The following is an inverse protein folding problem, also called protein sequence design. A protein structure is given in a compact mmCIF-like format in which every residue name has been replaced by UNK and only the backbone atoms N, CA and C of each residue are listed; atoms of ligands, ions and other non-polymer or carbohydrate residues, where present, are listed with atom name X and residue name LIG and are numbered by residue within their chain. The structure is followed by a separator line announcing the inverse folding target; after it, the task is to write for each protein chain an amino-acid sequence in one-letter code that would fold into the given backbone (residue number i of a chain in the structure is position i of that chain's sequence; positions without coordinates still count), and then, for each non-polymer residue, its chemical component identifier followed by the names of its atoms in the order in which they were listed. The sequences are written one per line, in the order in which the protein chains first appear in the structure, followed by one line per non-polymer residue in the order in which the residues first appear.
data_IF_966542827396
#
_entry.id   IF_966542827396
#
_cell.length_a   1.000
_cell.length_b   1.000
_cell.length_c   1.000
_cell.angle_alpha   90.00
_cell.angle_beta   90.00
_cell.angle_gamma   90.00
#
_symmetry.space_group_name_H-M   'P 1'
#
loop_
_entity.id
_entity.type
_entity.pdbx_description
1 polymer ?
#
# COMPACT_ATOMS: atom_id res chain seq x y z
N UNK A 1 3.59 20.61 -39.16
CA UNK A 1 2.59 20.53 -38.29
C UNK A 1 3.27 20.60 -36.77
N UNK A 2 3.03 21.64 -36.18
CA UNK A 2 3.42 21.84 -34.61
C UNK A 2 2.34 21.70 -33.99
N UNK A 3 2.46 21.36 -32.88
CA UNK A 3 1.90 20.72 -31.71
C UNK A 3 0.97 22.05 -30.64
N UNK A 4 -0.06 21.50 -30.76
CA UNK A 4 -0.21 22.82 -29.56
C UNK A 4 -0.56 22.63 -28.54
N UNK A 5 0.04 23.74 -27.55
CA UNK A 5 0.47 24.21 -26.16
C UNK A 5 -0.78 24.16 -25.54
N UNK A 6 -1.19 23.78 -24.72
CA UNK A 6 -2.04 23.66 -23.77
C UNK A 6 -2.05 25.22 -22.41
N UNK A 7 -0.94 25.94 -22.89
CA UNK A 7 -0.46 27.21 -22.43
C UNK A 7 -1.54 28.62 -23.15
N UNK A 8 -2.32 28.17 -23.82
CA UNK A 8 -3.05 29.71 -24.18
C UNK A 8 -3.83 30.26 -22.93
N UNK A 9 -3.28 31.35 -22.64
CA UNK A 9 -3.93 32.28 -21.93
C UNK A 9 -4.63 33.10 -22.48
N UNK A 10 -5.81 33.17 -21.75
CA UNK A 10 -7.34 33.57 -22.03
C UNK A 10 -7.10 35.38 -22.23
N UNK A 11 -7.04 36.10 -23.27
CA UNK A 11 -7.08 37.22 -24.10
C UNK A 11 -6.62 38.33 -22.90
N UNK A 12 -5.47 38.38 -22.78
CA UNK A 12 -4.72 39.78 -22.57
C UNK A 12 -5.41 40.77 -23.65
N UNK A 13 -6.12 41.44 -22.70
CA UNK A 13 -6.67 43.31 -22.83
C UNK A 13 -5.66 44.02 -22.40
N UNK A 14 -4.50 44.24 -23.52
CA UNK A 14 -4.19 45.67 -23.02
C UNK A 14 -4.60 46.54 -22.38
N UNK A 15 -4.78 46.05 -20.78
CA UNK A 15 -5.47 47.34 -20.03
C UNK A 15 -4.88 47.94 -19.69
N UNK A 16 -5.10 49.64 -19.99
CA UNK A 16 -4.38 50.68 -19.27
C UNK A 16 -4.34 51.07 -17.53
N UNK A 17 -3.70 51.65 -17.43
CA UNK A 17 -3.01 51.89 -15.90
C UNK A 17 -3.93 51.65 -14.98
N UNK A 18 -4.49 50.50 -14.71
CA UNK A 18 -5.95 50.12 -13.40
C UNK A 18 -4.55 49.59 -12.43
N UNK A 19 -4.49 50.08 -11.05
CA UNK A 19 -3.86 49.95 -9.94
C UNK A 19 -4.50 48.98 -9.61
N UNK A 20 -4.20 47.68 -8.85
CA UNK A 20 -5.13 46.52 -8.14
C UNK A 20 -4.45 46.86 -6.80
N UNK A 21 -5.65 46.27 -5.68
CA UNK A 21 -4.47 46.38 -4.65
C UNK A 21 -3.94 45.17 -4.50
N UNK A 22 -2.84 44.61 -3.67
CA UNK A 22 -2.03 43.91 -3.47
C UNK A 22 -2.46 42.25 -3.08
N UNK A 23 -4.09 42.30 -2.12
CA UNK A 23 -4.63 41.49 -1.96
C UNK A 23 -5.43 40.84 -3.46
N UNK A 24 -5.66 41.95 -4.17
CA UNK A 24 -6.62 41.01 -5.48
C UNK A 24 -6.05 40.61 -6.33
N UNK A 25 -4.31 40.94 -6.50
CA UNK A 25 -3.48 40.29 -6.94
C UNK A 25 -2.85 38.96 -6.23
N UNK A 26 -3.04 38.77 -5.30
CA UNK A 26 -2.79 37.40 -4.29
C UNK A 26 -3.47 36.37 -4.71
N UNK A 27 -5.06 36.75 -4.68
CA UNK A 27 -6.13 36.20 -5.01
C UNK A 27 -6.69 35.59 -6.35
N UNK A 28 -6.11 36.61 -7.31
CA UNK A 28 -6.10 36.36 -8.91
C UNK A 28 -4.92 35.25 -8.90
N UNK A 29 -3.71 35.29 -8.65
CA UNK A 29 -2.64 33.75 -8.72
C UNK A 29 -3.22 32.84 -7.86
N UNK A 30 -3.86 33.19 -6.35
CA UNK A 30 -4.19 31.75 -5.55
C UNK A 30 -5.29 31.53 -6.59
N UNK A 31 -6.11 31.91 -7.24
CA UNK A 31 -7.21 31.13 -8.23
C UNK A 31 -6.60 30.38 -9.45
N UNK A 32 -5.62 31.56 -9.92
CA UNK A 32 -4.76 30.66 -11.16
C UNK A 32 -4.39 29.86 -10.92
N UNK A 33 -3.46 29.13 -9.96
CA UNK A 33 -2.60 28.27 -9.60
C UNK A 33 -3.73 27.13 -8.95
N UNK A 34 -4.86 27.14 -8.36
CA UNK A 34 -5.58 25.95 -7.88
C UNK A 34 -6.40 25.27 -9.11
N UNK A 35 -6.83 26.66 -10.39
CA UNK A 35 -7.16 26.13 -11.40
C UNK A 35 -6.27 25.52 -12.39
N UNK A 36 -4.96 25.93 -12.07
CA UNK A 36 -3.61 25.49 -12.80
C UNK A 36 -3.76 23.70 -12.56
N UNK A 37 -3.56 23.39 -11.58
CA UNK A 37 -2.94 22.91 -10.75
C UNK A 37 -3.97 22.06 -9.94
N UNK A 38 -4.65 20.66 -10.81
CA UNK A 38 -5.25 19.75 -10.00
C UNK A 38 -4.46 18.91 -8.98
N UNK A 39 -5.47 18.30 -7.92
CA UNK A 39 -5.16 17.70 -6.35
C UNK A 39 -4.09 16.64 -7.34
N UNK A 40 -2.85 16.69 -6.95
CA UNK A 40 -1.53 15.48 -7.57
C UNK A 40 -0.58 15.56 -6.32
N UNK A 41 0.15 14.12 -7.09
CA UNK A 41 1.13 13.82 -5.83
C UNK A 41 2.27 14.31 -6.38
N UNK A 42 3.24 14.57 -5.09
CA UNK A 42 4.14 15.39 -4.83
C UNK A 42 5.42 14.48 -4.66
N UNK A 43 6.68 14.11 -4.78
CA UNK A 43 7.53 13.40 -4.63
C UNK A 43 8.67 14.85 -3.86
N UNK A 44 9.19 14.37 -2.58
CA UNK A 44 10.44 14.78 -2.17
C UNK A 44 10.83 14.17 -1.18
N UNK A 45 12.40 15.26 -0.11
CA UNK A 45 12.40 14.85 0.96
C UNK A 45 11.74 16.02 1.81
N UNK A 46 11.76 15.07 3.09
CA UNK A 46 10.62 16.18 4.24
C UNK A 46 12.15 16.92 4.90
N UNK A 47 11.99 17.89 5.18
CA UNK A 47 13.08 19.46 5.73
C UNK A 47 11.85 20.23 6.60
N UNK A 48 12.38 20.41 7.88
CA UNK A 48 11.92 21.72 8.33
C UNK A 48 10.50 21.36 9.29
N UNK A 49 10.14 19.78 10.03
CA UNK A 49 8.87 19.12 10.02
C UNK A 49 8.94 19.87 11.66
N UNK A 50 7.83 20.65 11.55
CA UNK A 50 6.85 20.71 13.03
C UNK A 50 5.45 20.53 13.06
N UNK A 51 5.27 19.72 14.32
CA UNK A 51 3.68 19.76 14.73
C UNK A 51 3.65 20.98 15.32
N UNK A 52 2.68 21.98 15.18
CA UNK A 52 1.98 23.06 15.81
C UNK A 52 1.01 22.47 17.07
N UNK A 53 0.63 23.00 18.14
CA UNK A 53 0.33 23.05 19.11
C UNK A 53 -1.86 22.58 18.78
N UNK A 54 -1.69 23.20 17.67
CA UNK A 54 -2.92 23.07 17.02
C UNK A 54 -2.89 21.95 16.62
N UNK A 55 -2.44 21.23 16.01
CA UNK A 55 -2.19 19.56 15.27
C UNK A 55 -2.05 20.26 14.10
N UNK A 56 -1.67 21.16 13.71
CA UNK A 56 -1.44 20.83 12.30
C UNK A 56 -0.12 20.40 11.88
N UNK A 57 0.39 20.08 10.76
CA UNK A 57 1.63 19.77 10.25
C UNK A 57 2.49 20.98 9.59
N UNK A 58 3.49 21.43 9.57
CA UNK A 58 4.33 22.49 8.75
C UNK A 58 5.44 21.53 8.62
N UNK A 59 5.78 21.61 6.89
CA UNK A 59 7.12 21.06 6.89
C UNK A 59 7.31 21.63 5.41
N UNK A 60 8.80 21.28 4.69
CA UNK A 60 8.87 21.26 3.38
C UNK A 60 9.56 19.91 2.59
N UNK A 61 9.00 19.79 1.49
CA UNK A 61 9.67 18.95 0.61
C UNK A 61 10.53 19.36 -0.23
N UNK A 62 11.70 18.96 -0.30
CA UNK A 62 12.79 19.36 -1.53
C UNK A 62 13.07 18.38 -2.46
N UNK A 63 13.34 18.31 -3.40
CA UNK A 63 14.81 17.38 -3.94
C UNK A 63 15.91 18.66 -4.19
N UNK A 64 16.78 18.10 -5.20
CA UNK A 64 17.90 18.61 -5.68
C UNK A 64 18.09 20.02 -6.12
N UNK A 65 16.47 20.30 -6.71
CA UNK A 65 16.99 21.83 -7.04
C UNK A 65 16.14 22.64 -6.66
N UNK A 66 14.67 22.33 -6.02
CA UNK A 66 14.06 22.99 -5.64
C UNK A 66 13.06 22.25 -4.56
N UNK A 67 12.53 23.70 -3.78
CA UNK A 67 11.92 23.81 -2.28
C UNK A 67 10.67 23.77 -1.84
N UNK A 68 9.30 23.36 -1.43
CA UNK A 68 8.30 23.69 -1.97
C UNK A 68 7.75 23.80 -0.10
N UNK A 69 6.59 24.16 0.04
CA UNK A 69 6.40 24.53 1.95
C UNK A 69 5.25 24.16 1.54
N UNK A 70 4.73 23.16 2.73
CA UNK A 70 3.73 21.81 2.97
C UNK A 70 2.97 22.39 4.66
N UNK A 71 1.74 22.53 4.29
CA UNK A 71 0.83 22.85 5.62
C UNK A 71 -0.16 21.60 5.42
N UNK A 72 -0.20 20.44 6.11
CA UNK A 72 -1.14 19.46 6.68
C UNK A 72 -2.39 19.86 7.88
N UNK A 73 -3.45 20.61 7.30
CA UNK A 73 -4.15 20.24 8.49
C UNK A 73 -4.69 19.59 9.51
N UNK A 74 -5.18 20.14 10.78
CA UNK A 74 -5.64 19.08 11.89
C UNK A 74 -6.38 17.65 11.24
N UNK A 75 -7.55 17.67 10.29
CA UNK A 75 -8.34 17.15 10.13
C UNK A 75 -7.64 16.18 9.24
N UNK A 76 -6.38 16.29 8.55
CA UNK A 76 -6.02 15.28 7.62
C UNK A 76 -5.04 14.65 8.33
N UNK A 77 -4.49 15.25 9.05
CA UNK A 77 -3.12 14.58 9.91
C UNK A 77 -3.31 13.71 10.58
N UNK A 78 -4.57 13.66 11.37
CA UNK A 78 -4.95 12.79 12.13
C UNK A 78 -5.70 11.21 11.71
N UNK A 79 -5.94 11.52 10.61
CA UNK A 79 -5.68 10.17 9.17
C UNK A 79 -4.28 9.38 8.63
N UNK A 80 -3.51 10.58 8.85
CA UNK A 80 -2.38 9.98 8.06
C UNK A 80 -1.64 8.53 8.74
N UNK A 81 -1.50 7.79 8.18
CA UNK A 81 -0.53 6.25 8.82
C UNK A 81 0.44 6.38 9.51
N UNK A 82 1.36 7.74 9.34
CA UNK A 82 2.78 8.05 9.89
C UNK A 82 2.82 9.38 9.99
N UNK A 83 3.61 9.68 10.99
CA UNK A 83 4.34 11.35 11.17
C UNK A 83 5.74 10.97 10.30
N UNK A 84 5.59 12.34 9.04
CA UNK A 84 6.78 12.04 8.85
C UNK A 84 8.00 12.52 9.54
N UNK A 85 9.06 12.27 9.30
CA UNK A 85 10.54 12.82 10.19
C UNK A 85 11.60 13.60 8.81
N UNK A 86 11.95 14.14 9.56
CA UNK A 86 13.16 14.97 9.16
C UNK A 86 14.21 14.10 8.05
N UNK A 87 14.52 14.55 6.48
CA UNK A 87 14.86 12.94 5.89
C UNK A 87 14.04 12.09 5.66
N UNK A 88 12.95 12.01 5.77
CA UNK A 88 12.03 10.78 5.20
C UNK A 88 11.99 11.89 3.62
N UNK A 89 11.77 10.64 2.79
CA UNK A 89 11.50 10.58 1.39
C UNK A 89 9.75 10.32 1.59
N UNK A 90 9.38 10.76 1.05
CA UNK A 90 7.76 10.76 1.07
C UNK A 90 7.07 11.45 -0.24
N UNK A 91 5.70 10.90 -0.46
CA UNK A 91 4.89 11.62 -1.25
C UNK A 91 3.72 11.83 -0.70
N UNK A 92 3.63 13.60 -1.16
CA UNK A 92 2.47 14.33 -0.50
C UNK A 92 1.21 14.38 -2.17
N UNK A 93 -0.09 14.36 -1.28
CA UNK A 93 -1.20 14.42 -2.49
C UNK A 93 -1.29 15.75 -1.83
N UNK A 94 -1.72 17.01 -2.85
CA UNK A 94 -1.55 18.60 -2.36
C UNK A 94 -2.20 19.04 -3.38
N UNK A 95 -2.96 19.89 -3.00
CA UNK A 95 -3.46 20.88 -3.92
C UNK A 95 -2.32 22.65 -3.65
N UNK A 96 -1.90 22.62 -5.13
CA UNK A 96 -0.78 23.70 -5.17
C UNK A 96 -1.74 25.02 -5.11
N UNK A 97 -1.65 26.34 -3.64
CA UNK A 97 -2.35 26.84 -3.31
C UNK A 97 -1.16 28.18 -2.72
N UNK A 98 -2.00 29.42 -2.40
CA UNK A 98 -0.70 30.47 -2.34
C UNK A 98 -1.19 30.67 -0.81
N UNK A 99 -0.53 31.07 0.21
CA UNK A 99 -0.30 32.26 1.15
C UNK A 99 -0.70 33.46 1.53
N UNK A 100 -1.92 33.82 1.12
CA UNK A 100 -2.40 35.33 0.40
C UNK A 100 -1.95 36.41 1.63
N UNK A 101 -1.42 36.35 2.63
CA UNK A 101 -0.97 37.10 3.50
C UNK A 101 0.35 37.58 3.14
N UNK A 102 1.22 36.52 2.66
CA UNK A 102 2.83 36.65 2.65
C UNK A 102 2.44 36.15 1.12
N UNK A 103 2.17 36.26 0.32
CA UNK A 103 1.79 36.34 -1.23
C UNK A 103 2.68 34.72 -0.99
N UNK A 104 2.89 34.00 -1.00
CA UNK A 104 4.15 32.76 -0.72
C UNK A 104 3.35 31.26 -1.37
N UNK A 105 3.79 30.73 -2.15
CA UNK A 105 3.17 29.90 -2.67
C UNK A 105 3.53 28.65 -1.92
N UNK A 106 2.84 27.72 -1.47
CA UNK A 106 2.42 26.19 -0.57
C UNK A 106 1.61 25.21 -1.09
N UNK A 107 2.22 24.06 -0.25
CA UNK A 107 1.29 23.23 -0.94
C UNK A 107 0.21 22.84 0.37
N UNK A 108 -1.15 22.64 0.17
CA UNK A 108 -2.09 21.90 0.85
C UNK A 108 -2.08 20.84 0.87
N UNK A 109 -1.65 19.86 1.87
CA UNK A 109 -1.44 18.33 1.90
C UNK A 109 -2.68 17.77 2.70
N UNK A 110 -3.09 16.83 1.25
CA UNK A 110 -4.32 16.43 2.01
C UNK A 110 -3.96 14.57 2.41
N UNK A 111 -3.23 13.98 1.93
CA UNK A 111 -2.40 12.91 2.34
C UNK A 111 -0.91 12.60 1.86
N UNK A 112 -0.49 11.89 2.69
CA UNK A 112 1.28 11.58 2.65
C UNK A 112 1.10 10.34 2.61
N UNK A 113 1.76 9.56 1.93
CA UNK A 113 2.97 8.28 1.86
C UNK A 113 4.15 8.00 1.54
N UNK A 114 4.56 6.95 2.06
CA UNK A 114 5.92 6.64 1.66
C UNK A 114 6.45 6.62 0.05
N UNK A 115 7.53 7.30 -0.32
CA UNK A 115 7.87 7.08 -1.63
C UNK A 115 8.05 5.79 -2.52
N UNK A 116 6.95 5.33 -3.32
CA UNK A 116 7.29 4.17 -4.29
C UNK A 116 6.15 2.94 -3.33
N UNK A 117 5.23 3.41 -3.00
CA UNK A 117 4.06 3.17 -2.35
C UNK A 117 3.15 3.06 -3.69
N UNK A 118 2.48 4.10 -4.14
CA UNK A 118 2.35 4.58 -5.52
C UNK A 118 1.96 3.55 -6.72
N UNK A 119 3.53 2.99 -6.77
CA UNK A 119 3.98 2.12 -7.83
C UNK A 119 3.92 0.63 -7.52
N UNK A 120 4.06 0.35 -6.16
CA UNK A 120 3.54 -1.05 -5.55
C UNK A 120 2.30 -0.92 -5.77
N UNK A 121 1.23 -0.51 -5.68
CA UNK A 121 -0.58 -0.89 -5.47
C UNK A 121 -0.50 0.05 -7.58
N UNK A 122 -0.15 0.29 -8.10
CA UNK A 122 -0.46 -0.09 -9.12
C UNK A 122 0.16 -1.07 -9.96
N UNK A 123 1.38 -1.54 -9.59
CA UNK A 123 2.08 -3.23 -9.66
C UNK A 123 1.03 -4.08 -9.37
N UNK A 124 0.50 -4.17 -7.96
CA UNK A 124 -0.65 -4.92 -7.95
C UNK A 124 -1.89 -5.02 -8.64
N UNK A 125 -2.68 -4.00 -8.90
CA UNK A 125 -3.89 -3.90 -9.64
C UNK A 125 -3.41 -4.76 -10.77
N UNK A 126 -2.57 -3.81 -11.69
CA UNK A 126 -2.22 -4.66 -12.97
C UNK A 126 -1.89 -6.25 -13.07
N UNK A 127 -1.04 -6.87 -11.85
CA UNK A 127 -0.74 -7.74 -11.44
C UNK A 127 -2.48 -8.94 -11.71
N UNK A 128 -3.20 -7.96 -10.26
CA UNK A 128 -4.42 -9.01 -10.28
C UNK A 128 -5.58 -8.97 -11.79
N UNK A 129 -5.63 -7.50 -12.20
CA UNK A 129 -6.09 -7.73 -13.40
C UNK A 129 -5.60 -8.99 -14.50
N UNK A 130 -4.38 -8.98 -14.57
CA UNK A 130 -3.79 -10.15 -15.34
C UNK A 130 -4.16 -11.22 -15.52
N UNK A 131 -3.64 -11.73 -13.96
CA UNK A 131 -4.52 -13.39 -13.06
C UNK A 131 -5.50 -13.31 -12.98
N UNK A 132 -6.95 -12.53 -12.93
CA UNK A 132 -8.03 -12.77 -13.19
C UNK A 132 -8.53 -12.90 -14.43
N UNK A 133 -8.08 -12.08 -15.38
CA UNK A 133 -8.31 -12.12 -16.80
C UNK A 133 -7.98 -14.02 -17.45
N UNK A 134 -6.80 -14.27 -17.25
CA UNK A 134 -6.29 -15.66 -16.78
C UNK A 134 -7.17 -16.62 -15.83
N UNK A 135 -8.20 -16.04 -15.41
CA UNK A 135 -9.14 -17.20 -14.79
C UNK A 135 -8.36 -17.73 -13.45
N UNK A 136 -7.46 -16.93 -12.54
CA UNK A 136 -6.75 -17.94 -12.19
C UNK A 136 -7.65 -17.74 -10.20
N UNK A 137 -8.04 -16.75 -10.23
CA UNK A 137 -8.80 -16.52 -9.10
C UNK A 137 -10.55 -16.96 -9.05
N UNK A 138 -10.97 -18.16 -10.21
CA UNK A 138 -12.11 -18.35 -10.36
C UNK A 138 -12.67 -19.16 -9.61
N UNK A 139 -13.74 -19.03 -9.31
CA UNK A 139 -14.11 -19.94 -7.90
C UNK A 139 -14.86 -21.09 -8.07
N UNK A 140 -14.82 -21.67 -9.10
CA UNK A 140 -14.93 -23.03 -9.60
C UNK A 140 -13.28 -24.08 -9.13
N UNK A 141 -12.11 -23.05 -9.46
CA UNK A 141 -11.28 -23.43 -8.96
C UNK A 141 -10.79 -23.86 -7.22
N UNK A 142 -11.60 -23.02 -6.85
CA UNK A 142 -11.62 -22.86 -5.30
C UNK A 142 -11.82 -24.82 -4.40
N UNK A 143 -11.25 -25.14 -3.25
CA UNK A 143 -11.20 -26.21 -3.20
C UNK A 143 -11.87 -26.34 -1.84
N UNK A 144 -13.04 -26.88 -1.53
CA UNK A 144 -13.64 -27.34 0.21
C UNK A 144 -12.38 -27.08 0.60
N UNK A 145 -12.58 -26.55 2.08
CA UNK A 145 -11.66 -27.43 3.12
C UNK A 145 -12.24 -28.69 4.04
N UNK A 146 -11.13 -29.56 4.27
CA UNK A 146 -11.42 -30.89 4.84
C UNK A 146 -12.66 -30.35 6.21
N UNK A 147 -13.19 -31.11 6.35
CA UNK A 147 -14.53 -30.91 7.92
C UNK A 147 -13.46 -31.28 9.15
N UNK A 148 -12.41 -32.19 8.31
CA UNK A 148 -11.51 -33.01 9.71
C UNK A 148 -10.26 -33.09 9.37
N UNK A 149 -9.34 -32.28 9.20
CA UNK A 149 -7.88 -32.51 8.64
C UNK A 149 -7.39 -33.35 9.78
N UNK A 150 -6.03 -34.76 9.66
CA UNK A 150 -5.97 -35.12 10.00
C UNK A 150 -4.81 -34.73 10.28
N UNK A 151 -3.93 -33.27 9.39
CA UNK A 151 -2.79 -32.80 10.10
C UNK A 151 -3.44 -31.32 8.98
N UNK A 152 -2.18 -30.21 9.85
CA UNK A 152 -2.13 -28.91 9.08
C UNK A 152 -0.95 -28.07 8.76
N UNK A 153 -0.78 -28.06 7.77
CA UNK A 153 0.66 -27.30 7.48
C UNK A 153 0.26 -26.10 7.26
N UNK A 154 1.55 -25.51 7.80
CA UNK A 154 1.73 -24.11 8.10
C UNK A 154 2.77 -23.60 7.10
N UNK A 155 2.90 -22.54 6.47
CA UNK A 155 4.07 -21.70 5.57
C UNK A 155 4.04 -20.22 6.42
N UNK A 156 5.14 -20.03 6.70
CA UNK A 156 5.54 -18.76 7.21
C UNK A 156 7.00 -18.83 8.14
N UNK A 157 7.12 -17.71 8.61
CA UNK A 157 8.42 -17.74 9.26
C UNK A 157 8.64 -18.41 10.69
N UNK A 158 9.79 -18.95 11.27
CA UNK A 158 10.02 -19.21 12.76
C UNK A 158 9.93 -18.29 13.69
N UNK A 159 10.52 -16.94 12.68
CA UNK A 159 10.41 -15.95 14.36
C UNK A 159 8.81 -15.16 14.26
N UNK A 160 8.03 -15.54 13.15
CA UNK A 160 6.94 -14.69 12.99
C UNK A 160 6.02 -14.68 14.58
N UNK A 161 5.80 -13.66 14.59
CA UNK A 161 4.43 -13.73 15.98
C UNK A 161 3.41 -14.32 15.60
N UNK A 162 3.09 -14.53 14.07
CA UNK A 162 1.22 -14.62 13.85
C UNK A 162 1.78 -16.55 14.10
N UNK A 163 3.52 -17.35 13.33
CA UNK A 163 3.05 -18.26 13.58
C UNK A 163 2.58 -19.04 15.59
N UNK A 164 2.80 -17.82 16.45
CA UNK A 164 2.67 -18.34 18.05
C UNK A 164 1.07 -18.36 17.80
N UNK A 165 0.52 -16.86 17.32
CA UNK A 165 -0.83 -16.82 17.67
C UNK A 165 -1.35 -17.73 16.92
N UNK A 166 -1.43 -18.83 15.82
CA UNK A 166 -2.12 -19.87 14.89
C UNK A 166 -1.49 -20.97 15.90
N UNK A 167 -0.53 -21.45 16.57
CA UNK A 167 -0.46 -22.30 17.37
C UNK A 167 -0.93 -22.35 18.74
N UNK A 168 -0.88 -20.96 19.54
CA UNK A 168 -1.99 -20.99 20.43
C UNK A 168 -3.08 -21.33 20.14
N UNK A 169 -3.80 -20.48 18.90
CA UNK A 169 -5.34 -20.66 18.85
C UNK A 169 -5.95 -22.30 18.66
N UNK A 170 -4.96 -22.82 17.84
CA UNK A 170 -5.10 -24.46 17.10
C UNK A 170 -4.91 -25.36 18.42
N UNK A 171 -3.99 -25.21 19.75
CA UNK A 171 -4.03 -26.33 20.92
C UNK A 171 -4.99 -25.79 22.01
N UNK A 172 -5.51 -24.64 21.35
CA UNK A 172 -7.12 -24.51 22.26
C UNK A 172 -7.86 -24.89 21.84
N UNK A 173 -8.10 -24.89 20.21
CA UNK A 173 -9.48 -25.43 18.95
C UNK A 173 -9.31 -26.73 18.88
N UNK A 174 -8.08 -26.92 18.51
CA UNK A 174 -7.82 -28.44 18.18
C UNK A 174 -6.54 -29.38 18.23
N UNK A 175 -6.50 -29.46 20.07
CA UNK A 175 -5.27 -29.81 20.22
C UNK A 175 -4.49 -31.47 19.78
N UNK A 176 -5.65 -31.73 19.22
CA UNK A 176 -4.89 -33.14 18.72
C UNK A 176 -4.63 -33.15 16.92
N UNK A 177 -4.80 -32.26 16.67
CA UNK A 177 -4.53 -32.29 15.13
C UNK A 177 -2.78 -32.17 14.66
N UNK A 178 -2.15 -32.48 14.28
CA UNK A 178 -0.56 -32.50 14.37
C UNK A 178 -0.19 -31.44 13.27
N UNK A 179 0.40 -30.44 13.75
CA UNK A 179 0.76 -29.24 12.83
C UNK A 179 1.95 -29.37 12.31
N UNK A 180 2.55 -28.98 11.04
CA UNK A 180 3.59 -29.21 10.57
C UNK A 180 4.15 -28.00 9.91
N UNK A 181 5.25 -27.13 9.96
CA UNK A 181 5.64 -26.25 9.70
C UNK A 181 6.62 -26.17 8.51
N UNK A 182 6.62 -25.41 7.18
CA UNK A 182 7.06 -25.23 6.08
C UNK A 182 7.61 -23.91 6.67
N UNK A 183 8.72 -23.86 6.78
CA UNK A 183 9.75 -22.18 7.26
C UNK A 183 9.96 -21.93 6.11
N UNK A 184 9.40 -20.97 5.68
CA UNK A 184 10.09 -19.69 4.36
C UNK A 184 10.13 -18.19 5.15
N UNK A 185 10.71 -17.51 4.92
CA UNK A 185 10.97 -15.80 5.23
C UNK A 185 9.47 -15.36 4.67
N UNK A 186 8.82 -14.35 5.21
CA UNK A 186 7.41 -13.80 4.70
C UNK A 186 7.94 -12.50 4.25
N UNK A 187 8.74 -11.53 4.00
CA UNK A 187 9.56 -10.41 4.01
C UNK A 187 10.64 -10.37 3.39
N UNK A 188 11.39 -9.56 2.82
CA UNK A 188 12.72 -9.11 2.28
C UNK A 188 12.57 -9.97 0.94
N UNK A 189 13.96 -9.84 0.76
CA UNK A 189 14.60 -10.43 -0.73
C UNK A 189 14.55 -11.59 -0.75
N UNK A 190 14.05 -12.01 -2.06
CA UNK A 190 14.21 -13.59 -2.45
C UNK A 190 12.94 -14.39 -1.31
N UNK A 191 12.23 -13.70 -0.75
CA UNK A 191 10.97 -14.44 0.37
C UNK A 191 10.27 -14.86 -0.18
N UNK A 192 9.22 -14.60 -1.88
CA UNK A 192 8.31 -15.20 -3.03
C UNK A 192 8.60 -16.23 -3.14
N UNK A 193 10.57 -15.82 -3.63
CA UNK A 193 10.84 -17.57 -4.27
C UNK A 193 10.46 -18.99 -3.33
N UNK A 194 11.25 -18.49 -1.52
CA UNK A 194 10.83 -19.84 -0.67
C UNK A 194 10.07 -19.91 0.28
N UNK A 195 9.00 -19.11 -0.77
CA UNK A 195 7.36 -19.21 -0.35
C UNK A 195 6.89 -20.57 -0.85
N UNK A 196 7.20 -19.77 -2.33
CA UNK A 196 6.77 -20.74 -3.53
C UNK A 196 7.41 -22.57 -3.47
N UNK A 197 8.61 -22.19 -2.97
CA UNK A 197 9.18 -23.53 -2.43
C UNK A 197 8.63 -24.35 -1.72
N UNK A 198 8.35 -23.96 -0.29
CA UNK A 198 7.56 -24.38 1.15
C UNK A 198 6.33 -25.20 0.20
N UNK A 199 5.19 -24.31 0.04
CA UNK A 199 3.78 -24.32 -0.69
C UNK A 199 4.10 -25.75 -1.40
N UNK A 200 5.04 -25.67 -2.69
CA UNK A 200 5.51 -27.10 -3.64
C UNK A 200 6.19 -28.32 -2.39
N UNK A 201 6.67 -27.83 -2.16
CA UNK A 201 7.59 -28.83 -0.40
C UNK A 201 6.20 -29.63 0.14
N UNK A 202 5.49 -28.76 0.40
CA UNK A 202 3.86 -29.28 1.30
C UNK A 202 3.34 -30.09 0.35
N UNK A 203 3.13 -30.14 -1.31
CA UNK A 203 2.45 -30.67 -1.84
C UNK A 203 3.04 -32.01 -2.40
N UNK A 204 4.42 -31.76 -2.21
CA UNK A 204 5.25 -33.04 -2.59
C UNK A 204 5.04 -34.36 -1.48
N UNK A 205 5.19 -33.57 -0.12
CA UNK A 205 5.15 -34.46 0.94
C UNK A 205 3.70 -35.16 1.07
N UNK A 206 2.90 -34.63 0.67
CA UNK A 206 1.35 -34.48 1.00
C UNK A 206 1.34 -35.73 2.26
N UNK A 207 1.52 -35.08 3.38
CA UNK A 207 1.44 -35.45 4.95
C UNK A 207 0.70 -34.31 5.91
N UNK A 208 -0.18 -33.56 5.10
CA UNK A 208 -1.34 -32.28 5.47
C UNK A 208 -2.30 -32.39 4.55
N UNK A 209 -3.39 -32.00 5.46
CA UNK A 209 -4.56 -32.52 4.86
C UNK A 209 -5.17 -30.62 4.17
N UNK A 210 -4.61 -29.90 4.58
CA UNK A 210 -4.37 -28.49 4.86
C UNK A 210 -3.57 -27.73 4.83
N UNK A 211 -3.04 -26.34 4.03
CA UNK A 211 -2.11 -25.91 4.03
C UNK A 211 -2.45 -24.09 4.35
N UNK A 212 -1.87 -23.27 5.64
CA UNK A 212 -1.97 -22.47 5.95
C UNK A 212 -0.61 -21.24 5.43
N UNK A 213 -1.19 -20.25 5.42
CA UNK A 213 -0.13 -19.28 4.56
C UNK A 213 -0.05 -18.43 5.15
N UNK A 214 0.76 -17.46 6.14
CA UNK A 214 0.53 -16.81 7.10
C UNK A 214 1.52 -16.24 7.15
N UNK A 215 1.02 -14.65 7.43
CA UNK A 215 2.06 -13.46 7.69
C UNK A 215 0.77 -12.45 8.79
N UNK A 216 1.46 -12.00 9.67
CA UNK A 216 0.73 -10.96 10.67
C UNK A 216 0.91 -9.22 9.40
N UNK A 217 0.05 -8.29 10.33
CA UNK A 217 0.23 -7.40 9.39
C UNK A 217 1.39 -6.71 9.14
N UNK A 218 1.72 -5.49 8.28
CA UNK A 218 2.53 -4.26 7.87
C UNK A 218 1.96 -3.67 6.80
N UNK A 219 3.31 -2.92 6.12
CA UNK A 219 3.00 -2.18 4.58
C UNK A 219 2.65 -2.97 3.74
N UNK A 220 3.01 -2.33 2.81
CA UNK A 220 2.36 -2.69 1.04
C UNK A 220 4.01 -3.38 0.75
N UNK A 221 4.75 -2.94 1.34
CA UNK A 221 6.06 -2.99 1.33
C UNK A 221 6.34 -4.49 1.82
N UNK A 222 6.23 -4.62 3.06
CA UNK A 222 6.01 -5.64 3.67
C UNK A 222 5.31 -6.96 3.45
N UNK A 223 4.15 -6.78 2.96
CA UNK A 223 3.15 -8.06 2.26
C UNK A 223 3.66 -7.89 0.79
N UNK A 224 4.25 -7.58 0.28
CA UNK A 224 5.09 -7.67 -1.06
C UNK A 224 5.61 -9.20 -1.76
N UNK A 225 6.07 -9.58 -0.57
CA UNK A 225 6.39 -11.38 -1.38
C UNK A 225 5.05 -12.03 -1.58
N UNK A 226 3.56 -11.69 -0.79
CA UNK A 226 2.59 -11.89 -1.35
C UNK A 226 1.83 -11.67 -2.31
N UNK A 227 2.18 -10.96 -3.10
CA UNK A 227 2.25 -10.16 -4.21
C UNK A 227 2.74 -10.68 -5.75
N UNK A 228 3.28 -11.67 -5.48
CA UNK A 228 4.48 -12.43 -5.94
C UNK A 228 3.60 -12.98 -7.10
N UNK A 229 3.85 -13.25 -8.50
CA UNK A 229 3.28 -14.31 -9.64
C UNK A 229 3.06 -15.39 -9.26
N UNK A 230 4.78 -15.95 -9.32
CA UNK A 230 4.93 -17.30 -9.05
C UNK A 230 4.41 -17.95 -8.01
N UNK A 231 4.28 -16.94 -6.78
CA UNK A 231 3.33 -17.70 -5.38
C UNK A 231 2.14 -17.98 -5.80
N UNK A 232 1.34 -17.01 -6.16
CA UNK A 232 0.39 -16.94 -6.85
C UNK A 232 -0.20 -18.07 -7.79
N UNK A 233 0.19 -18.82 -8.53
CA UNK A 233 0.38 -19.85 -9.94
C UNK A 233 0.79 -21.03 -8.87
N UNK A 234 1.97 -20.86 -7.72
CA UNK A 234 1.98 -21.97 -6.82
C UNK A 234 0.36 -22.20 -5.71
N UNK A 235 0.24 -21.58 -5.34
CA UNK A 235 -1.03 -21.63 -4.81
C UNK A 235 -2.24 -21.76 -5.45
N UNK A 236 -2.77 -21.46 -6.65
CA UNK A 236 -3.50 -22.51 -7.33
C UNK A 236 -3.46 -23.62 -8.17
N UNK A 237 -2.24 -23.83 -8.03
CA UNK A 237 -1.55 -25.14 -8.70
C UNK A 237 -1.79 -26.32 -7.59
N UNK A 238 -1.66 -25.72 -5.90
CA UNK A 238 -1.70 -26.79 -5.54
C UNK A 238 -2.85 -27.81 -5.14
N UNK A 239 -2.31 -28.79 -4.96
CA UNK A 239 -3.22 -30.13 -4.76
C UNK A 239 -4.10 -29.74 -3.27
N UNK A 240 -3.23 -29.42 -2.41
CA UNK A 240 -3.80 -29.26 -0.70
C UNK A 240 -4.69 -28.00 -0.93
N UNK A 241 -5.53 -27.48 -0.23
CA UNK A 241 -6.80 -26.77 0.10
C UNK A 241 -5.59 -25.84 0.66
N UNK A 242 -5.79 -24.62 -0.02
CA UNK A 242 -4.67 -23.30 0.82
C UNK A 242 -5.62 -22.47 1.34
N UNK A 243 -5.00 -22.16 2.58
CA UNK A 243 -6.22 -20.72 3.46
C UNK A 243 -4.65 -20.01 3.23
N UNK A 244 -5.38 -18.69 3.09
CA UNK A 244 -4.56 -17.48 3.46
C UNK A 244 -4.87 -16.68 4.23
N UNK A 245 -3.69 -16.44 5.12
CA UNK A 245 -3.81 -15.67 6.01
C UNK A 245 -3.46 -14.25 6.37
N UNK A 246 -3.46 -13.70 5.67
CA UNK A 246 -1.96 -12.65 5.28
C UNK A 246 -2.30 -11.18 5.94
N UNK A 247 -1.78 -10.07 6.33
CA UNK A 247 -2.25 -9.16 6.91
C UNK A 247 -3.30 -8.79 8.05
N UNK A 248 -4.36 -7.78 7.52
CA UNK A 248 -5.07 -7.56 8.65
C UNK A 248 -6.57 -7.80 7.61
N UNK A 249 -7.66 -7.20 8.14
CA UNK A 249 -8.94 -7.45 7.72
C UNK A 249 -9.17 -6.37 6.13
N UNK A 250 -8.55 -5.29 6.12
CA UNK A 250 -8.41 -4.47 5.28
C UNK A 250 -7.04 -4.69 4.11
N UNK A 251 -6.24 -5.23 4.59
CA UNK A 251 -5.39 -6.04 3.25
C UNK A 251 -5.39 -7.03 2.29
N UNK A 252 -5.10 -6.96 1.12
CA UNK A 252 -5.39 -7.83 0.40
C UNK A 252 -4.57 -8.03 -0.09
N UNK A 253 -3.80 -8.93 -0.52
CA UNK A 253 -2.77 -9.17 -1.63
C UNK A 253 -3.41 -10.50 -2.86
N UNK A 254 -2.09 -10.77 -3.76
CA UNK A 254 -2.36 -11.93 -5.19
C UNK A 254 -3.03 -13.09 -3.73
N UNK A 255 -2.04 -13.45 -3.24
CA UNK A 255 -2.11 -14.97 -2.63
C UNK A 255 -3.57 -14.71 -2.44
N UNK A 256 -4.14 -14.01 -1.32
CA UNK A 256 -5.83 -13.94 -1.01
C UNK A 256 -6.42 -14.44 -2.13
N UNK A 257 -6.71 -13.59 -3.13
CA UNK A 257 -7.41 -13.93 -4.65
C UNK A 257 -6.42 -15.67 -4.94
N UNK A 258 -6.09 -15.93 -4.83
CA UNK A 258 -4.90 -17.22 -5.60
C UNK A 258 -5.77 -18.40 -4.50
N UNK A 259 -5.74 -18.37 -3.03
CA UNK A 259 -5.78 -19.23 -2.15
C UNK A 259 -7.50 -19.68 -2.18
N UNK A 260 -7.47 -20.66 -1.97
CA UNK A 260 -8.91 -21.39 -2.07
C UNK A 260 -10.08 -20.84 -0.51
N UNK A 261 -9.49 -20.12 0.32
CA UNK A 261 -10.06 -19.13 1.35
C UNK A 261 -8.96 -18.59 1.57
N UNK A 262 -9.69 -17.30 1.85
CA UNK A 262 -9.25 -15.89 2.62
C UNK A 262 -9.22 -16.04 3.94
N UNK A 263 -8.69 -15.96 4.96
CA UNK A 263 -9.10 -15.46 6.28
C UNK A 263 -8.18 -13.85 6.65
N UNK A 264 -8.99 -12.98 7.37
CA UNK A 264 -8.93 -11.79 7.88
C UNK A 264 -7.59 -11.33 8.52
N UNK A 265 -7.42 -12.69 9.18
CA UNK A 265 -5.56 -12.84 9.65
C UNK A 265 -5.26 -13.62 10.05
N UNK A 266 -4.26 -14.36 10.56
CA UNK A 266 -3.62 -15.31 10.67
C UNK A 266 -4.10 -16.72 11.77
N UNK A 267 -4.81 -16.21 12.98
CA UNK A 267 -5.92 -16.90 13.57
C UNK A 267 -7.02 -16.99 13.36
N UNK A 268 -7.65 -16.20 12.25
CA UNK A 268 -8.84 -16.41 11.59
C UNK A 268 -8.55 -17.93 10.65
N UNK A 269 -7.46 -17.97 10.19
CA UNK A 269 -7.06 -19.03 9.26
C UNK A 269 -7.12 -20.37 9.83
#
# INVERSE_FOLDING_TARGET
MLSDSPFAAPGATRGGDEVIPVSALNRAISTTLERSFPLLWISGEVSNFTRAASGHWYFSIKDQQAQMRCVMFRGRAQYAEFMPREGDRIEVRAVVTMYEPRGEVQLNVEAVRRTGQGRLYEAFLRLKAQLEAEGLFAPERKRPLPAHPRAIGIVTSLQAAALRDVLTTLARRAPHVPVIVYPAPVQGAGAAEKLVAAVQTANARREVDVLLVCRGGGSIEDLWSFNDEALARAIAASELPVVCGVGHETDFTIADFAADVRAPTPTGA
#
